data_IF_659506248358
#
_entry.id   IF_659506248358
#
_cell.length_a   1.000
_cell.length_b   1.000
_cell.length_c   1.000
_cell.angle_alpha   90.00
_cell.angle_beta   90.00
_cell.angle_gamma   90.00
#
_symmetry.space_group_name_H-M   'P 1'
#
loop_
_entity.id
_entity.type
_entity.pdbx_description
1 polymer ?
#
# COMPACT_ATOMS: atom_id res chain seq x y z
N UNK A 1 40.61 -60.81 -41.96
CA UNK A 1 40.47 -59.92 -43.01
C UNK A 1 38.90 -60.47 -43.68
N UNK A 2 38.30 -59.14 -43.81
CA UNK A 2 37.18 -59.22 -45.01
C UNK A 2 36.00 -59.32 -44.68
N UNK A 3 35.10 -58.66 -45.09
CA UNK A 3 33.87 -58.44 -45.35
C UNK A 3 32.60 -58.88 -44.90
N UNK A 4 31.71 -58.27 -44.35
CA UNK A 4 30.23 -57.78 -44.88
C UNK A 4 29.20 -59.11 -45.83
N UNK A 5 28.44 -58.87 -44.30
CA UNK A 5 26.96 -59.34 -44.45
C UNK A 5 26.14 -58.75 -44.11
N UNK A 6 25.06 -58.10 -45.16
CA UNK A 6 23.97 -57.46 -45.11
C UNK A 6 22.85 -58.69 -44.57
N UNK A 7 21.81 -57.67 -44.01
CA UNK A 7 20.51 -58.25 -43.95
C UNK A 7 19.73 -58.73 -42.44
N UNK A 8 18.84 -57.49 -42.36
CA UNK A 8 17.29 -58.07 -41.73
C UNK A 8 17.15 -58.62 -40.28
N UNK A 9 17.53 -57.99 -39.34
CA UNK A 9 16.42 -58.25 -38.01
C UNK A 9 15.64 -57.15 -37.69
N UNK A 10 14.70 -56.87 -37.79
CA UNK A 10 13.24 -56.91 -36.55
C UNK A 10 13.88 -57.03 -35.34
N UNK A 11 13.12 -55.86 -34.67
CA UNK A 11 12.60 -56.03 -33.43
C UNK A 11 12.94 -54.75 -32.36
N UNK A 12 12.52 -54.63 -31.86
CA UNK A 12 12.73 -53.63 -30.49
C UNK A 12 12.71 -52.24 -30.77
N UNK A 13 12.62 -51.26 -30.64
CA UNK A 13 12.18 -50.46 -29.18
C UNK A 13 10.28 -49.79 -29.12
N UNK A 14 9.75 -50.04 -28.40
CA UNK A 14 8.86 -49.48 -27.97
C UNK A 14 8.90 -48.24 -26.82
N UNK A 15 8.92 -47.07 -27.42
CA UNK A 15 8.82 -45.89 -26.81
C UNK A 15 7.42 -45.69 -26.36
N UNK A 16 6.89 -45.90 -24.84
CA UNK A 16 5.07 -45.35 -24.96
C UNK A 16 5.24 -43.85 -24.02
N UNK A 17 4.64 -42.90 -24.60
CA UNK A 17 4.41 -41.55 -24.34
C UNK A 17 3.35 -42.18 -22.91
N UNK A 18 3.81 -42.30 -21.76
CA UNK A 18 3.35 -42.74 -20.54
C UNK A 18 2.60 -40.94 -20.11
N UNK A 19 1.78 -41.32 -20.43
CA UNK A 19 0.56 -40.66 -19.23
C UNK A 19 0.76 -40.86 -17.87
N UNK A 20 1.45 -39.54 -17.42
CA UNK A 20 1.47 -39.58 -15.82
C UNK A 20 0.25 -38.84 -15.34
N UNK A 21 -0.81 -39.45 -15.07
CA UNK A 21 -1.60 -40.02 -14.00
C UNK A 21 -1.16 -39.45 -12.45
N UNK A 22 -0.74 -38.41 -11.96
CA UNK A 22 -0.21 -38.38 -10.55
C UNK A 22 -1.79 -38.64 -9.99
N UNK A 23 -1.72 -39.75 -9.22
CA UNK A 23 -2.51 -39.81 -7.64
C UNK A 23 -2.94 -39.10 -6.99
N UNK A 24 -3.75 -38.51 -6.46
CA UNK A 24 -3.82 -38.60 -5.70
C UNK A 24 -4.72 -39.00 -4.61
N UNK A 25 -5.05 -40.20 -4.39
CA UNK A 25 -5.82 -40.53 -3.08
C UNK A 25 -5.68 -40.61 -1.48
N UNK A 26 -6.40 -39.85 -1.44
CA UNK A 26 -6.62 -40.49 -0.25
C UNK A 26 -7.06 -39.21 0.99
N UNK A 27 -8.68 -39.52 1.21
CA UNK A 27 -8.85 -39.00 3.02
C UNK A 27 -9.67 -37.60 2.54
N UNK A 28 -11.00 -37.36 2.34
CA UNK A 28 -11.61 -36.06 3.23
C UNK A 28 -11.49 -34.32 3.49
N UNK A 29 -11.89 -33.78 2.29
CA UNK A 29 -11.93 -32.81 2.16
C UNK A 29 -12.91 -32.13 0.70
N UNK A 30 -13.77 -31.65 0.31
CA UNK A 30 -13.92 -31.02 -0.83
C UNK A 30 -13.18 -29.53 -0.82
N UNK A 31 -11.74 -29.99 -1.42
CA UNK A 31 -11.45 -28.16 -1.98
C UNK A 31 -12.19 -27.94 -3.46
N UNK A 32 -12.38 -26.79 -3.37
CA UNK A 32 -12.94 -25.85 -4.80
C UNK A 32 -12.23 -26.26 -5.85
N UNK A 33 -11.85 -26.57 -6.89
CA UNK A 33 -11.13 -26.16 -8.01
C UNK A 33 -12.31 -25.30 -8.93
N UNK A 34 -12.31 -23.84 -9.20
CA UNK A 34 -12.90 -22.81 -9.91
C UNK A 34 -12.62 -22.18 -9.36
N UNK A 35 -11.32 -21.30 -10.20
CA UNK A 35 -11.03 -20.21 -10.18
C UNK A 35 -11.04 -19.48 -11.79
N UNK A 36 -12.55 -19.76 -12.54
CA UNK A 36 -12.81 -18.59 -13.33
C UNK A 36 -13.35 -17.34 -12.30
N UNK A 37 -12.51 -16.47 -12.40
CA UNK A 37 -12.33 -15.52 -11.81
C UNK A 37 -13.28 -14.32 -12.57
N UNK A 38 -14.23 -14.18 -13.07
CA UNK A 38 -15.22 -13.34 -12.64
C UNK A 38 -14.99 -12.05 -13.65
N UNK A 39 -15.34 -12.50 -15.03
CA UNK A 39 -16.37 -11.80 -15.92
C UNK A 39 -17.31 -11.43 -14.84
N UNK A 40 -17.29 -10.15 -13.90
CA UNK A 40 -18.23 -9.30 -13.73
C UNK A 40 -18.84 -8.84 -15.01
N UNK A 41 -20.04 -9.63 -15.92
CA UNK A 41 -21.09 -9.10 -16.88
C UNK A 41 -21.50 -7.63 -15.50
N UNK A 42 -21.08 -6.78 -16.13
CA UNK A 42 -20.97 -5.15 -15.75
C UNK A 42 -21.67 -5.04 -17.61
N UNK A 43 -22.90 -6.02 -18.31
CA UNK A 43 -23.51 -5.20 -19.29
C UNK A 43 -23.28 -3.88 -19.19
N UNK A 44 -22.56 -3.05 -19.60
CA UNK A 44 -22.52 -1.57 -19.41
C UNK A 44 -24.07 -0.97 -19.57
N UNK A 45 -24.62 -0.49 -18.50
CA UNK A 45 -26.02 0.48 -19.01
C UNK A 45 -26.43 0.91 -20.40
N UNK A 46 -24.72 1.53 -20.47
CA UNK A 46 -25.37 1.93 -21.55
C UNK A 46 -25.52 0.99 -22.71
N UNK A 47 -25.20 -0.08 -23.03
CA UNK A 47 -25.51 -1.29 -24.01
C UNK A 47 -27.21 -1.71 -23.89
N UNK A 48 -27.61 -1.34 -22.90
CA UNK A 48 -28.91 -1.93 -22.18
C UNK A 48 -29.50 -0.52 -23.21
N UNK A 49 -29.39 0.47 -22.50
CA UNK A 49 -29.96 1.23 -23.01
C UNK A 49 -29.73 1.95 -24.71
N UNK A 50 -28.36 1.81 -25.43
CA UNK A 50 -28.61 1.33 -26.69
C UNK A 50 -29.40 0.33 -27.22
N UNK A 51 -29.60 -0.78 -26.71
CA UNK A 51 -30.20 -2.11 -27.12
C UNK A 51 -32.08 -1.54 -27.00
N UNK A 52 -32.52 -0.77 -25.85
CA UNK A 52 -33.97 -0.01 -25.77
C UNK A 52 -33.78 1.36 -27.52
N UNK A 53 -33.01 1.84 -26.99
CA UNK A 53 -33.12 2.63 -27.92
C UNK A 53 -32.89 1.99 -29.88
N UNK A 54 -31.97 0.71 -29.87
CA UNK A 54 -32.20 0.14 -31.37
C UNK A 54 -33.37 -0.61 -31.34
N UNK A 55 -33.97 -1.03 -30.43
CA UNK A 55 -35.43 -1.61 -30.23
C UNK A 55 -36.09 -0.84 -30.60
N UNK A 56 -36.52 0.57 -30.45
CA UNK A 56 -37.47 1.25 -30.81
C UNK A 56 -37.29 2.20 -32.23
N UNK A 57 -36.26 2.59 -32.99
CA UNK A 57 -35.89 2.47 -34.43
C UNK A 57 -36.07 1.35 -35.02
N UNK A 58 -36.45 -0.11 -34.55
CA UNK A 58 -36.61 -0.63 -35.47
C UNK A 58 -38.08 -1.13 -35.23
N UNK A 59 -38.81 -0.76 -34.18
CA UNK A 59 -40.01 -0.97 -34.16
C UNK A 59 -40.61 0.86 -34.91
N UNK A 60 -39.75 1.64 -34.68
CA UNK A 60 -40.02 2.72 -35.70
C UNK A 60 -40.33 2.19 -36.87
N UNK A 61 -39.62 2.18 -37.74
CA UNK A 61 -39.43 1.47 -38.93
C UNK A 61 -40.43 0.31 -39.26
N UNK A 62 -40.81 -0.35 -38.31
CA UNK A 62 -41.39 -1.77 -38.77
C UNK A 62 -42.98 -1.05 -38.74
N UNK A 63 -43.67 0.14 -37.60
CA UNK A 63 -43.94 0.89 -37.60
C UNK A 63 -44.10 1.75 -39.03
N UNK A 64 -43.68 2.44 -39.32
CA UNK A 64 -43.73 3.04 -41.16
C UNK A 64 -43.97 2.19 -42.15
N UNK A 65 -43.77 1.16 -42.02
CA UNK A 65 -43.75 0.11 -42.78
C UNK A 65 -45.40 -0.59 -42.60
N UNK A 66 -45.86 -0.69 -41.89
CA UNK A 66 -47.25 -1.28 -41.04
C UNK A 66 -48.20 0.08 -41.48
N UNK A 67 -47.85 0.89 -40.55
CA UNK A 67 -48.99 2.33 -41.03
C UNK A 67 -49.33 2.55 -42.19
N UNK A 68 -48.38 2.33 -43.34
CA UNK A 68 -48.86 2.13 -44.74
C UNK A 68 -49.73 1.27 -45.21
N UNK A 69 -50.65 0.44 -43.85
CA UNK A 69 -51.08 -0.51 -44.44
C UNK A 69 -52.44 -0.75 -43.70
N UNK A 70 -52.62 0.03 -42.04
CA UNK A 70 -53.57 0.14 -41.22
C UNK A 70 -53.51 1.40 -40.34
N UNK A 71 -53.96 1.99 -40.58
CA UNK A 71 -54.01 3.51 -40.28
C UNK A 71 -54.50 4.24 -38.01
N UNK A 72 -55.64 2.61 -38.45
CA UNK A 72 -56.51 3.72 -37.42
C UNK A 72 -56.38 2.30 -35.66
N UNK A 73 -55.61 1.43 -36.23
CA UNK A 73 -55.36 0.44 -35.06
C UNK A 73 -54.44 0.77 -34.59
N UNK A 74 -53.08 1.08 -34.95
CA UNK A 74 -52.19 1.15 -34.57
C UNK A 74 -51.78 2.83 -33.71
N UNK A 75 -52.40 3.35 -33.55
CA UNK A 75 -52.16 4.49 -32.86
C UNK A 75 -52.16 4.30 -31.54
N UNK A 76 -53.13 3.18 -31.12
CA UNK A 76 -53.50 3.36 -29.40
C UNK A 76 -52.20 2.40 -28.49
N UNK A 77 -52.28 1.44 -29.84
CA UNK A 77 -50.60 0.44 -29.59
C UNK A 77 -49.78 1.08 -29.39
N UNK A 78 -49.11 1.93 -30.32
CA UNK A 78 -48.33 2.96 -30.38
C UNK A 78 -48.00 4.03 -28.73
N UNK A 79 -49.08 4.42 -28.70
CA UNK A 79 -48.70 4.86 -27.21
C UNK A 79 -48.54 4.08 -25.99
N UNK A 80 -49.11 2.83 -25.64
CA UNK A 80 -48.73 2.23 -24.58
C UNK A 80 -47.46 1.62 -24.98
N UNK A 81 -46.58 1.40 -26.16
CA UNK A 81 -45.34 1.37 -26.35
C UNK A 81 -44.51 2.57 -26.25
N UNK A 82 -44.57 3.41 -26.22
CA UNK A 82 -43.94 4.40 -26.00
C UNK A 82 -44.20 4.95 -24.60
N UNK A 83 -44.76 5.01 -23.71
CA UNK A 83 -44.94 5.08 -22.54
C UNK A 83 -44.54 4.00 -21.90
N UNK A 84 -44.32 2.27 -21.98
CA UNK A 84 -43.63 1.76 -21.76
C UNK A 84 -42.02 2.06 -21.51
N UNK A 85 -41.74 2.23 -22.87
CA UNK A 85 -40.74 2.60 -23.13
C UNK A 85 -39.81 4.02 -22.17
N UNK A 86 -40.61 4.74 -22.40
CA UNK A 86 -40.38 5.84 -21.41
C UNK A 86 -40.51 5.40 -19.89
N UNK A 87 -41.12 4.76 -19.41
CA UNK A 87 -40.76 4.00 -18.21
C UNK A 87 -39.79 3.01 -18.07
N UNK A 88 -39.59 2.54 -18.66
CA UNK A 88 -37.75 1.33 -18.55
C UNK A 88 -36.30 2.79 -19.23
N UNK A 89 -36.67 3.74 -19.69
CA UNK A 89 -35.65 4.69 -20.15
C UNK A 89 -35.40 5.91 -18.48
N UNK A 90 -36.29 6.14 -18.35
CA UNK A 90 -36.68 6.33 -16.93
C UNK A 90 -35.94 5.94 -15.70
N UNK A 91 -36.56 4.61 -15.49
CA UNK A 91 -35.76 3.66 -14.53
C UNK A 91 -34.35 3.32 -14.80
N UNK A 92 -34.04 3.48 -15.96
CA UNK A 92 -32.35 3.52 -16.24
C UNK A 92 -31.52 4.49 -16.32
N UNK A 93 -32.30 5.77 -15.81
CA UNK A 93 -31.58 6.88 -15.41
C UNK A 93 -31.29 7.11 -14.60
N UNK A 94 -32.24 6.41 -13.34
CA UNK A 94 -32.30 6.25 -11.87
C UNK A 94 -31.31 5.52 -11.67
N UNK A 95 -31.26 4.48 -12.03
CA UNK A 95 -30.37 3.03 -11.97
C UNK A 95 -28.64 3.44 -12.20
N UNK A 96 -28.47 4.11 -12.84
CA UNK A 96 -27.72 5.21 -13.72
C UNK A 96 -26.94 6.07 -12.57
N UNK A 97 -27.63 7.29 -11.89
CA UNK A 97 -27.67 8.15 -11.12
C UNK A 97 -27.34 7.57 -9.78
N UNK A 98 -27.96 6.47 -9.26
CA UNK A 98 -27.46 5.65 -8.49
C UNK A 98 -26.30 4.65 -8.10
N UNK A 99 -25.76 4.76 -9.51
CA UNK A 99 -24.72 3.57 -9.57
C UNK A 99 -23.16 4.52 -10.11
N UNK A 100 -23.40 5.78 -10.39
CA UNK A 100 -22.46 6.93 -10.20
C UNK A 100 -21.91 7.10 -9.00
N UNK A 101 -23.08 7.94 -8.12
CA UNK A 101 -23.11 7.89 -6.90
C UNK A 101 -22.39 7.20 -6.00
N UNK A 102 -22.48 5.52 -6.13
CA UNK A 102 -22.17 4.48 -5.96
C UNK A 102 -20.81 4.19 -5.98
N UNK A 103 -19.89 4.78 -7.31
CA UNK A 103 -18.29 4.51 -7.52
C UNK A 103 -18.22 5.85 -7.31
N UNK A 104 -18.56 6.86 -6.81
CA UNK A 104 -18.06 8.49 -6.44
C UNK A 104 -17.79 7.50 -5.01
N UNK A 105 -18.65 7.20 -3.90
CA UNK A 105 -18.53 6.78 -2.50
C UNK A 105 -17.83 5.76 -2.37
N UNK A 106 -17.37 5.14 -3.52
CA UNK A 106 -16.19 3.52 -3.47
C UNK A 106 -15.11 4.28 -3.36
N UNK A 107 -15.05 5.36 -4.45
CA UNK A 107 -13.77 5.89 -4.47
C UNK A 107 -13.20 6.67 -3.53
N UNK A 108 -14.08 7.77 -2.79
CA UNK A 108 -14.13 8.12 -1.41
C UNK A 108 -13.55 7.19 -1.00
N UNK A 109 -14.06 6.04 -0.39
CA UNK A 109 -13.72 5.30 0.52
C UNK A 109 -12.19 4.10 0.38
N UNK A 110 -12.21 4.16 -0.39
CA UNK A 110 -10.56 3.36 -1.27
C UNK A 110 -9.98 4.79 -0.75
N UNK A 111 -9.87 6.36 -0.95
CA UNK A 111 -9.36 7.19 -0.77
C UNK A 111 -8.92 7.46 0.58
N UNK A 112 -9.91 7.82 1.67
CA UNK A 112 -9.57 7.30 2.87
C UNK A 112 -8.97 6.01 3.35
N UNK A 113 -9.53 5.06 2.90
CA UNK A 113 -8.81 3.65 3.08
C UNK A 113 -7.06 3.88 3.19
N UNK A 114 -6.60 4.78 1.78
CA UNK A 114 -5.31 4.20 1.53
C UNK A 114 -4.45 5.56 2.55
N UNK A 115 -5.27 6.61 3.06
CA UNK A 115 -4.71 7.84 3.57
C UNK A 115 -4.58 7.39 4.70
N UNK A 116 -5.69 6.42 5.97
CA UNK A 116 -5.49 5.57 6.93
C UNK A 116 -4.46 4.71 7.03
N UNK A 117 -4.35 3.79 5.72
CA UNK A 117 -2.95 2.73 6.02
C UNK A 117 -1.53 3.72 5.81
N UNK A 118 -1.78 4.41 5.32
CA UNK A 118 -0.13 6.08 5.25
C UNK A 118 0.36 6.56 6.57
N UNK A 119 -1.16 6.47 7.29
CA UNK A 119 -0.89 7.16 8.82
C UNK A 119 -0.55 5.82 9.73
N UNK A 120 -1.13 5.03 9.13
CA UNK A 120 -0.64 3.27 10.12
C UNK A 120 0.76 3.10 9.85
N UNK A 121 0.85 3.20 9.00
CA UNK A 121 2.50 2.44 8.22
C UNK A 121 3.52 3.83 9.42
N UNK A 122 3.20 5.12 8.81
CA UNK A 122 4.06 6.19 9.42
C UNK A 122 4.19 6.11 10.84
N UNK A 123 3.34 5.78 11.86
CA UNK A 123 2.90 5.69 13.38
C UNK A 123 3.81 4.13 13.68
N UNK A 124 3.65 3.14 13.66
CA UNK A 124 4.08 1.78 13.69
C UNK A 124 5.90 2.25 12.55
N UNK A 125 6.42 2.68 11.98
CA UNK A 125 7.62 3.16 11.30
C UNK A 125 8.46 4.21 13.01
N UNK A 126 7.48 4.75 13.41
CA UNK A 126 7.82 6.16 14.69
C UNK A 126 7.85 5.10 15.99
N UNK A 127 7.12 3.81 15.88
CA UNK A 127 6.89 3.22 17.36
C UNK A 127 8.48 1.99 16.89
N UNK A 128 8.66 1.53 16.07
CA UNK A 128 9.58 1.00 16.26
C UNK A 128 11.20 1.61 16.30
N UNK A 129 10.90 2.74 15.76
CA UNK A 129 12.30 3.69 16.16
C UNK A 129 12.11 4.16 17.63
N UNK A 130 10.96 4.11 18.39
CA UNK A 130 10.93 4.39 19.30
C UNK A 130 11.17 3.50 20.36
N UNK A 131 11.40 2.06 20.09
CA UNK A 131 11.03 0.70 20.90
C UNK A 131 13.26 0.50 20.72
N UNK A 132 13.78 1.62 20.40
CA UNK A 132 15.11 1.16 20.28
C UNK A 132 15.74 2.06 21.29
N UNK A 133 15.15 3.04 21.95
CA UNK A 133 15.46 3.82 22.64
C UNK A 133 15.26 3.09 24.76
N UNK A 134 15.62 3.55 25.38
CA UNK A 134 14.96 3.45 26.81
C UNK A 134 15.42 4.78 27.49
N UNK A 135 14.96 5.42 28.05
CA UNK A 135 14.61 6.34 29.28
C UNK A 135 15.92 5.98 30.37
N UNK A 136 17.22 6.87 30.00
CA UNK A 136 18.42 6.58 30.76
C UNK A 136 18.43 8.14 31.83
N UNK A 137 19.47 7.99 33.21
CA UNK A 137 19.12 8.76 34.06
C UNK A 137 20.54 9.43 33.71
N UNK A 138 21.13 10.67 33.16
CA UNK A 138 22.52 11.13 32.60
C UNK A 138 23.03 11.49 34.30
N UNK A 139 22.44 12.16 35.52
CA UNK A 139 22.25 13.12 36.22
C UNK A 139 21.42 13.48 36.92
N UNK A 140 21.31 13.25 38.26
CA UNK A 140 20.38 13.67 38.98
C UNK A 140 19.29 14.16 38.76
N UNK A 141 18.16 13.77 38.37
CA UNK A 141 16.86 14.68 37.68
C UNK A 141 16.62 15.13 36.87
N UNK A 142 17.89 14.19 35.45
CA UNK A 142 18.35 14.80 34.22
C UNK A 142 17.69 13.53 33.75
N UNK A 143 17.28 13.52 32.55
CA UNK A 143 16.86 12.30 31.41
C UNK A 143 16.51 12.16 30.34
N UNK A 144 17.52 11.42 29.33
CA UNK A 144 17.84 11.44 27.98
C UNK A 144 17.02 9.85 27.88
N UNK A 145 17.15 9.83 26.31
CA UNK A 145 17.13 9.07 25.72
C UNK A 145 18.29 7.98 25.21
N UNK A 146 18.75 7.05 25.43
CA UNK A 146 19.77 6.77 25.26
C UNK A 146 19.86 4.91 24.43
N UNK A 147 19.72 5.23 23.51
CA UNK A 147 20.59 3.90 22.48
C UNK A 147 20.22 2.05 23.29
N UNK A 148 19.39 1.18 22.91
CA UNK A 148 19.30 0.02 23.48
C UNK A 148 20.37 -0.90 23.50
N UNK A 149 20.99 -0.95 22.22
CA UNK A 149 21.79 -1.82 21.48
C UNK A 149 23.04 -0.88 21.16
N UNK A 150 24.04 -0.42 21.62
CA UNK A 150 25.42 0.08 20.96
C UNK A 150 26.32 -0.92 20.31
N UNK A 151 25.43 -1.81 19.44
CA UNK A 151 26.50 -2.21 18.68
C UNK A 151 27.96 -2.37 18.14
N UNK A 152 29.09 -1.94 18.62
CA UNK A 152 30.31 -1.75 18.44
C UNK A 152 30.90 -1.06 17.66
N UNK A 153 30.18 -2.20 16.44
CA UNK A 153 31.22 -1.80 14.74
C UNK A 153 29.96 -0.33 14.18
N UNK A 154 28.69 -0.71 14.13
CA UNK A 154 27.89 0.16 13.28
C UNK A 154 27.27 1.02 13.99
N UNK A 155 27.06 1.41 15.34
CA UNK A 155 26.20 2.08 16.09
C UNK A 155 26.87 2.88 17.36
N UNK A 156 27.81 3.96 17.49
CA UNK A 156 28.13 4.26 18.61
C UNK A 156 27.25 4.50 19.86
N UNK A 157 27.09 4.48 20.94
CA UNK A 157 26.13 4.76 22.11
C UNK A 157 25.89 6.50 22.01
N UNK A 158 24.65 6.69 21.93
CA UNK A 158 24.60 8.14 21.42
C UNK A 158 23.14 8.50 22.75
N UNK A 159 22.89 9.74 22.97
CA UNK A 159 21.83 10.28 23.17
C UNK A 159 20.47 10.89 22.57
N UNK A 160 19.91 10.73 22.61
CA UNK A 160 18.36 11.18 22.22
C UNK A 160 18.00 12.12 23.00
N UNK A 161 17.36 12.84 22.62
CA UNK A 161 16.47 14.16 23.19
C UNK A 161 15.09 13.80 23.08
N UNK A 162 14.66 13.51 24.26
CA UNK A 162 13.26 13.30 24.80
C UNK A 162 11.74 13.74 24.05
N UNK A 163 11.83 15.42 24.64
CA UNK A 163 10.72 16.13 23.99
C UNK A 163 11.06 15.89 22.21
N UNK A 164 12.46 16.23 21.46
CA UNK A 164 11.97 16.03 19.90
C UNK A 164 11.59 15.08 19.47
N UNK A 165 11.81 13.62 20.51
CA UNK A 165 11.07 12.39 19.79
C UNK A 165 9.67 12.24 20.08
N UNK A 166 9.62 12.69 20.98
CA UNK A 166 8.16 12.29 21.19
C UNK A 166 7.20 13.44 20.83
N UNK A 167 7.30 15.03 20.86
CA UNK A 167 6.30 15.60 20.05
C UNK A 167 6.56 15.82 18.51
N UNK A 168 7.92 15.68 18.27
CA UNK A 168 8.19 16.21 16.97
C UNK A 168 8.79 15.04 15.80
N UNK A 169 8.82 14.10 16.49
CA UNK A 169 9.22 12.29 16.02
C UNK A 169 10.74 12.80 15.00
N UNK A 170 11.34 13.66 15.72
CA UNK A 170 12.69 13.87 15.31
C UNK A 170 13.41 13.15 15.98
N UNK A 171 14.88 12.11 15.48
CA UNK A 171 15.67 11.66 16.39
C UNK A 171 16.66 12.65 16.29
N UNK A 172 17.16 13.68 17.40
CA UNK A 172 17.94 14.96 17.93
C UNK A 172 18.63 14.16 18.34
N UNK A 173 19.95 13.91 17.90
CA UNK A 173 20.96 13.27 18.50
C UNK A 173 21.75 14.19 19.59
N UNK A 174 21.96 14.20 20.98
CA UNK A 174 22.49 15.10 21.64
C UNK A 174 23.86 15.35 21.20
N UNK A 175 24.68 17.01 21.61
CA UNK A 175 26.01 17.01 20.80
C UNK A 175 26.50 17.67 22.15
N UNK A 176 27.72 16.97 22.77
CA UNK A 176 28.57 17.58 23.49
C UNK A 176 28.73 18.61 23.28
N UNK A 177 28.66 19.96 24.19
CA UNK A 177 29.33 21.04 24.00
C UNK A 177 30.05 21.91 25.11
N UNK A 178 31.76 21.65 25.06
CA UNK A 178 32.45 21.91 25.56
C UNK A 178 33.34 20.36 25.98
N UNK A 179 34.75 20.44 26.01
CA UNK A 179 35.85 19.90 26.00
C UNK A 179 36.01 19.88 27.61
N UNK A 180 36.26 20.66 28.59
CA UNK A 180 36.33 21.23 29.41
C UNK A 180 35.65 21.77 30.53
N UNK A 181 35.50 21.56 31.80
CA UNK A 181 34.75 22.58 32.74
C UNK A 181 33.52 21.16 32.66
N UNK A 182 32.50 21.54 33.18
CA UNK A 182 31.35 20.51 33.48
C UNK A 182 30.69 20.34 31.64
N UNK A 183 30.64 18.87 31.47
CA UNK A 183 30.09 18.80 30.02
C UNK A 183 28.44 18.44 30.02
N UNK A 184 28.28 19.25 29.02
CA UNK A 184 26.77 19.35 28.55
C UNK A 184 26.46 19.00 27.70
N UNK A 185 25.13 18.16 27.02
CA UNK A 185 25.03 17.69 26.11
C UNK A 185 23.53 18.85 25.34
N UNK A 186 23.91 19.10 24.32
CA UNK A 186 22.66 20.17 23.40
C UNK A 186 21.94 19.53 22.68
N UNK A 187 20.66 19.75 22.26
CA UNK A 187 20.21 18.96 21.44
C UNK A 187 20.31 20.43 20.09
N UNK A 188 20.56 19.75 18.82
CA UNK A 188 20.65 20.77 17.72
C UNK A 188 19.11 21.07 17.05
N UNK A 189 18.10 20.45 17.67
CA UNK A 189 16.08 20.97 17.37
C UNK A 189 16.20 21.90 17.89
N UNK A 190 15.95 21.49 19.81
CA UNK A 190 14.99 22.58 20.39
C UNK A 190 16.44 23.05 21.22
N UNK A 191 17.46 23.31 21.07
CA UNK A 191 18.55 23.99 22.12
C UNK A 191 18.40 23.67 23.42
N UNK A 192 17.94 22.42 24.15
CA UNK A 192 17.93 21.70 25.44
C UNK A 192 19.49 21.65 26.03
N UNK A 193 19.63 22.19 26.74
CA UNK A 193 20.69 22.04 27.62
C UNK A 193 20.58 20.85 28.66
N UNK A 194 21.57 19.55 28.50
CA UNK A 194 21.26 19.01 29.97
C UNK A 194 22.63 18.66 30.68
N UNK A 195 22.59 18.67 31.90
CA UNK A 195 23.79 18.42 32.27
C UNK A 195 24.10 16.67 32.55
N UNK A 196 25.32 16.25 32.77
CA UNK A 196 25.73 15.16 32.54
C UNK A 196 26.66 14.90 34.06
N UNK A 197 26.82 15.92 34.96
CA UNK A 197 27.46 15.87 36.22
C UNK A 197 29.00 15.97 36.08
N UNK A 198 29.21 15.08 35.06
CA UNK A 198 30.95 14.61 34.48
C UNK A 198 31.37 16.68 34.57
N UNK A 199 32.57 16.37 35.22
CA UNK A 199 33.65 17.27 35.33
C UNK A 199 34.78 16.99 35.04
N UNK A 200 35.37 17.48 33.32
CA UNK A 200 36.42 17.57 32.78
C UNK A 200 37.82 18.72 33.63
N UNK A 201 38.59 18.55 34.24
CA UNK A 201 39.60 19.59 34.57
C UNK A 201 39.88 20.22 33.00
N UNK A 202 40.35 21.77 33.21
CA UNK A 202 41.23 22.12 31.56
C UNK A 202 42.55 21.98 32.11
N UNK A 203 43.35 21.57 30.88
CA UNK A 203 44.63 21.43 30.82
C UNK A 203 45.38 22.57 31.51
N UNK A 204 46.48 22.27 32.43
CA UNK A 204 47.58 23.42 33.11
C UNK A 204 47.73 24.50 32.09
N UNK A 205 47.32 25.21 31.82
CA UNK A 205 47.90 26.34 31.66
C UNK A 205 49.16 26.86 31.78
N UNK A 206 50.29 26.38 31.25
CA UNK A 206 52.42 26.54 31.35
C UNK A 206 52.11 28.18 31.48
N UNK A 207 51.62 28.96 32.46
CA UNK A 207 51.78 30.29 32.54
C UNK A 207 53.45 30.81 32.52
N UNK A 208 54.06 30.60 31.18
CA UNK A 208 55.04 30.82 31.50
C UNK A 208 55.89 32.07 31.47
N UNK A 209 56.77 32.16 32.73
CA UNK A 209 57.40 32.55 34.02
C UNK A 209 57.35 34.50 33.81
N UNK A 210 56.46 34.71 34.91
CA UNK A 210 56.81 36.40 35.19
C UNK A 210 58.29 36.41 35.02
N UNK A 211 58.98 37.37 34.34
CA UNK A 211 60.41 37.69 34.31
C UNK A 211 60.46 38.35 36.00
N UNK A 212 60.76 38.41 36.67
CA UNK A 212 61.76 38.87 38.04
C UNK A 212 61.84 39.96 37.54
N UNK A 213 61.43 41.23 38.09
CA UNK A 213 62.38 42.41 37.92
C UNK A 213 62.28 42.66 39.16
N UNK A 214 64.00 42.39 39.57
CA UNK A 214 64.25 42.91 40.67
C UNK A 214 64.65 44.65 40.87
N UNK A 215 64.39 45.06 41.54
CA UNK A 215 64.60 46.41 41.80
C UNK A 215 65.04 46.64 43.33
#
# INVERSE_FOLDING_TARGET
>A
MIESSRSAQRSFDLRPQIDRRHRCAKIGQPRPCAADNQTRDQMPIMTVTAAIAGLKNTIDLAKAAIAARDDLKLAEMQQSINDRVIDVQNAALALQEKQSAARDEIDELKEQLRAANAKISELDRKRTVREQYVLEELAEGVFALASIDPDTSDHPPHYVCQPCMDNNSVTAILQQTGKYGTIKLKCPVCSTEYRTGEHVPPPPVNIGGRNGYNW
#
